data_IF_082309697473
#
_entry.id   IF_082309697473
#
_cell.length_a   1.000
_cell.length_b   1.000
_cell.length_c   1.000
_cell.angle_alpha   90.00
_cell.angle_beta   90.00
_cell.angle_gamma   90.00
#
_symmetry.space_group_name_H-M   'P 1'
#
loop_
_entity.id
_entity.type
_entity.pdbx_description
1 polymer ?
#
# COMPACT_ATOMS: atom_id res chain seq x y z
N UNK A 1 35.42 -4.22 -28.28
CA UNK A 1 35.05 -3.18 -27.78
C UNK A 1 33.96 -3.79 -27.09
N UNK A 2 34.15 -3.93 -25.89
CA UNK A 2 32.70 -4.78 -25.14
C UNK A 2 31.60 -3.41 -25.06
N UNK A 3 31.09 -3.46 -25.62
CA UNK A 3 29.55 -2.44 -25.62
C UNK A 3 28.51 -2.89 -24.41
N UNK A 4 27.91 -1.43 -24.07
CA UNK A 4 27.36 -1.62 -22.80
C UNK A 4 25.44 -2.21 -23.10
N UNK A 5 25.63 -3.24 -22.01
CA UNK A 5 24.06 -3.90 -22.05
C UNK A 5 23.16 -3.04 -21.39
N UNK A 6 22.10 -2.92 -21.89
CA UNK A 6 21.04 -2.48 -21.56
C UNK A 6 19.69 -2.94 -20.98
N UNK A 7 19.19 -3.12 -20.17
CA UNK A 7 18.10 -3.93 -19.20
C UNK A 7 16.91 -2.54 -19.11
N UNK A 8 15.96 -3.40 -19.44
CA UNK A 8 14.04 -2.91 -19.11
C UNK A 8 13.61 -3.84 -18.41
N UNK A 9 13.05 -3.37 -17.00
CA UNK A 9 12.35 -3.99 -16.10
C UNK A 9 10.58 -3.08 -16.16
N UNK A 10 9.64 -4.09 -16.50
CA UNK A 10 8.40 -3.79 -17.30
C UNK A 10 7.21 -4.64 -16.30
N UNK A 11 6.28 -4.24 -16.17
CA UNK A 11 4.73 -4.35 -15.47
C UNK A 11 4.57 -5.92 -15.91
N UNK A 12 4.16 -6.86 -15.31
CA UNK A 12 4.05 -7.85 -15.55
C UNK A 12 4.92 -9.20 -15.88
N UNK A 13 6.28 -8.46 -15.74
CA UNK A 13 6.88 -9.48 -16.39
C UNK A 13 7.24 -11.01 -14.74
N UNK A 14 6.52 -11.83 -14.60
CA UNK A 14 6.54 -12.23 -13.36
C UNK A 14 7.99 -13.58 -13.33
N UNK A 15 8.96 -13.72 -14.71
CA UNK A 15 10.30 -14.84 -14.57
C UNK A 15 10.88 -13.83 -13.95
N UNK A 16 11.64 -14.64 -12.57
CA UNK A 16 12.80 -14.65 -11.99
C UNK A 16 14.00 -14.46 -12.62
N UNK A 17 14.03 -15.17 -13.86
CA UNK A 17 15.45 -15.42 -14.67
C UNK A 17 15.49 -14.27 -15.80
N UNK A 18 14.36 -14.27 -16.52
CA UNK A 18 14.60 -13.39 -17.27
C UNK A 18 14.62 -11.56 -16.29
N UNK A 19 13.89 -11.19 -14.94
CA UNK A 19 14.14 -10.19 -14.55
C UNK A 19 15.72 -10.05 -13.70
N UNK A 20 16.28 -11.11 -13.62
CA UNK A 20 17.36 -10.92 -13.20
C UNK A 20 18.47 -10.40 -14.18
N UNK A 21 18.43 -11.19 -15.23
CA UNK A 21 18.98 -10.69 -16.68
C UNK A 21 18.46 -9.22 -16.81
N UNK A 22 18.05 -8.65 -16.72
CA UNK A 22 17.68 -7.20 -17.16
C UNK A 22 18.34 -6.24 -16.42
N UNK A 23 18.54 -6.55 -14.46
CA UNK A 23 19.30 -6.26 -13.44
C UNK A 23 20.68 -6.45 -13.65
N UNK A 24 21.01 -7.62 -14.75
CA UNK A 24 22.57 -7.74 -14.82
C UNK A 24 23.17 -6.98 -15.87
N UNK A 25 22.54 -6.23 -16.79
CA UNK A 25 22.49 -5.60 -17.51
C UNK A 25 23.47 -4.16 -17.05
N UNK A 26 24.50 -3.66 -17.62
CA UNK A 26 25.00 -2.15 -16.83
C UNK A 26 23.89 -1.05 -16.78
N UNK A 27 23.27 -0.93 -17.10
CA UNK A 27 22.56 0.30 -16.97
C UNK A 27 20.86 -0.50 -17.47
N UNK A 28 19.89 -0.40 -16.25
CA UNK A 28 18.25 -0.91 -16.16
C UNK A 28 17.53 0.43 -16.03
N UNK A 29 16.53 0.01 -16.90
CA UNK A 29 15.50 1.07 -17.00
C UNK A 29 14.41 0.30 -16.41
N UNK A 30 13.18 0.98 -16.07
CA UNK A 30 12.01 0.74 -15.43
C UNK A 30 11.64 1.79 -14.29
N UNK A 31 10.17 1.29 -14.28
CA UNK A 31 9.36 2.07 -13.27
C UNK A 31 9.96 1.78 -11.76
N UNK A 32 9.78 3.26 -10.99
CA UNK A 32 9.62 3.01 -9.56
C UNK A 32 8.79 2.28 -8.54
N UNK A 33 7.66 1.68 -9.25
CA UNK A 33 6.84 0.50 -8.87
C UNK A 33 7.71 -1.05 -9.04
N UNK A 34 8.04 -1.02 -10.01
CA UNK A 34 8.33 -2.39 -10.44
C UNK A 34 9.61 -2.44 -9.67
N UNK A 35 10.48 -1.50 -9.53
CA UNK A 35 12.03 -1.61 -8.96
C UNK A 35 11.49 -2.15 -7.18
N UNK A 36 10.53 -1.04 -6.66
CA UNK A 36 10.43 -1.18 -5.46
C UNK A 36 9.79 -2.47 -5.33
N UNK A 37 8.79 -2.98 -5.94
CA UNK A 37 8.15 -4.13 -5.87
C UNK A 37 8.93 -5.33 -6.07
N UNK A 38 10.01 -5.48 -6.92
CA UNK A 38 11.19 -6.54 -6.98
C UNK A 38 11.69 -6.13 -5.45
N UNK A 39 12.47 -4.65 -5.48
CA UNK A 39 12.98 -5.23 -3.92
C UNK A 39 12.34 -5.58 -2.61
N UNK A 40 10.69 -5.11 -2.46
CA UNK A 40 10.51 -6.10 -1.35
C UNK A 40 10.03 -8.00 -1.62
N UNK A 41 9.98 -8.04 -3.05
CA UNK A 41 10.40 -9.57 -3.35
C UNK A 41 11.26 -10.01 -2.68
N UNK A 42 12.26 -9.63 -3.33
CA UNK A 42 13.83 -10.00 -3.09
C UNK A 42 14.21 -10.36 -1.36
N UNK A 43 13.18 -9.14 -0.31
CA UNK A 43 13.19 -9.25 0.61
C UNK A 43 12.54 -10.45 1.32
N UNK A 44 11.28 -11.34 0.77
CA UNK A 44 10.68 -12.16 0.90
C UNK A 44 11.26 -13.73 0.43
N UNK A 45 11.79 -13.57 -0.49
CA UNK A 45 12.23 -14.91 -1.15
C UNK A 45 13.65 -15.47 -0.27
N UNK A 46 13.27 -16.86 0.51
CA UNK A 46 14.02 -17.85 1.51
C UNK A 46 15.65 -18.13 0.99
N UNK A 47 15.67 -17.89 -0.30
CA UNK A 47 17.13 -18.26 -1.47
C UNK A 47 17.22 -17.25 -2.25
N UNK A 48 18.81 -16.99 -1.95
CA UNK A 48 19.48 -15.98 -2.86
C UNK A 48 19.43 -16.24 -4.72
N UNK A 49 19.35 -17.50 -4.78
CA UNK A 49 18.85 -17.76 -5.86
C UNK A 49 17.53 -17.18 -6.72
N UNK A 50 16.73 -16.44 -6.09
CA UNK A 50 15.36 -15.75 -6.42
C UNK A 50 15.73 -14.44 -6.44
N UNK A 51 16.47 -13.83 -5.82
CA UNK A 51 16.48 -12.57 -6.16
C UNK A 51 16.92 -11.73 -7.69
N UNK A 52 16.28 -10.78 -7.89
CA UNK A 52 16.00 -10.32 -8.96
C UNK A 52 17.32 -9.11 -9.02
N UNK A 53 17.52 -8.22 -8.02
CA UNK A 53 18.22 -6.80 -7.81
C UNK A 53 19.51 -7.96 -7.47
N UNK A 54 20.68 -6.44 -7.91
CA UNK A 54 21.71 -6.57 -7.42
C UNK A 54 22.69 -5.44 -6.69
N UNK A 55 21.70 -4.79 -5.54
CA UNK A 55 21.77 -4.03 -5.10
C UNK A 55 21.38 -2.71 -5.73
N UNK A 56 22.04 -1.56 -4.51
CA UNK A 56 21.74 -0.13 -5.46
C UNK A 56 22.67 1.19 -5.39
N UNK A 57 23.26 0.64 -6.34
CA UNK A 57 24.42 1.99 -6.61
C UNK A 57 24.29 3.34 -7.06
N UNK A 58 23.46 3.76 -8.12
CA UNK A 58 22.69 4.96 -8.89
C UNK A 58 21.83 5.01 -9.07
N UNK A 59 21.01 5.53 -8.85
CA UNK A 59 19.78 5.80 -9.67
C UNK A 59 19.56 7.81 -10.27
N UNK A 60 19.43 7.69 -11.42
CA UNK A 60 18.74 8.61 -12.01
C UNK A 60 17.46 8.77 -12.20
N UNK A 61 16.57 9.27 -11.95
CA UNK A 61 14.90 9.55 -11.63
C UNK A 61 14.03 10.59 -12.55
N UNK A 62 14.11 10.24 -14.12
CA UNK A 62 13.30 10.99 -15.20
C UNK A 62 12.04 11.41 -14.15
N UNK A 63 11.30 12.99 -14.31
CA UNK A 63 10.20 13.59 -13.56
C UNK A 63 10.50 13.30 -12.00
N UNK A 64 11.63 13.61 -11.49
CA UNK A 64 12.10 13.59 -9.83
C UNK A 64 10.83 13.91 -8.99
N UNK A 65 10.14 14.85 -8.98
CA UNK A 65 9.12 15.71 -8.57
C UNK A 65 8.15 15.26 -8.27
N UNK A 66 7.53 14.17 -9.93
CA UNK A 66 6.43 13.62 -9.71
C UNK A 66 6.84 12.21 -8.96
N UNK A 67 7.56 12.18 -9.07
CA UNK A 67 7.86 10.23 -8.12
C UNK A 67 8.01 10.67 -7.34
N UNK A 68 9.34 11.43 -6.84
CA UNK A 68 9.85 11.53 -5.20
C UNK A 68 8.87 12.75 -4.02
N UNK A 69 7.90 13.12 -5.31
CA UNK A 69 7.08 14.37 -4.22
C UNK A 69 5.82 13.83 -4.24
N UNK A 70 5.13 13.52 -5.85
CA UNK A 70 3.85 13.38 -5.71
C UNK A 70 3.38 12.28 -5.34
N UNK A 71 4.07 11.00 -6.55
CA UNK A 71 3.89 9.42 -5.65
C UNK A 71 4.54 8.63 -4.06
N UNK A 72 5.43 9.49 -3.59
CA UNK A 72 6.23 9.38 -2.82
C UNK A 72 4.95 9.14 -1.58
N UNK A 73 3.73 9.70 -1.44
CA UNK A 73 3.09 9.93 -0.55
C UNK A 73 2.00 8.54 -0.66
N UNK A 74 2.06 7.25 -1.16
CA UNK A 74 1.44 5.92 -1.48
C UNK A 74 2.52 5.17 -0.96
N UNK A 75 2.47 4.60 -0.08
CA UNK A 75 3.80 3.36 0.16
C UNK A 75 3.46 2.13 -0.92
N UNK A 76 4.35 1.40 -1.40
CA UNK A 76 4.57 -0.03 -2.01
C UNK A 76 4.02 -1.41 -0.99
N UNK A 77 2.91 -2.15 -1.55
CA UNK A 77 2.26 -2.54 0.04
C UNK A 77 2.19 -4.32 -0.81
N UNK A 78 2.88 -5.07 -0.75
CA UNK A 78 2.76 -6.49 -1.01
C UNK A 78 1.54 -7.06 0.44
N UNK A 79 0.51 -7.29 -0.63
CA UNK A 79 -0.69 -8.06 1.12
C UNK A 79 -0.83 -9.17 0.35
N UNK A 80 -0.90 -10.00 0.96
CA UNK A 80 -1.15 -11.63 0.86
C UNK A 80 -2.41 -12.12 1.90
N UNK A 81 -3.06 -12.96 1.21
CA UNK A 81 -3.79 -14.15 1.77
C UNK A 81 -2.94 -14.54 2.95
N UNK A 82 -3.85 -14.94 4.18
CA UNK A 82 -2.97 -16.20 4.88
C UNK A 82 -4.13 -17.21 4.43
N UNK A 83 -3.75 -18.02 3.55
CA UNK A 83 -4.19 -19.22 3.74
C UNK A 83 -4.00 -20.45 4.80
N UNK A 84 -5.27 -20.92 5.21
CA UNK A 84 -5.47 -21.46 6.23
C UNK A 84 -5.29 -20.91 7.76
N UNK A 85 -5.38 -19.29 7.40
CA UNK A 85 -5.45 -18.25 9.02
C UNK A 85 -6.85 -19.10 9.56
N UNK A 86 -8.07 -18.74 8.77
CA UNK A 86 -8.97 -19.13 9.13
C UNK A 86 -9.31 -20.49 10.47
N UNK A 87 -8.79 -21.67 9.91
CA UNK A 87 -8.84 -23.36 10.15
C UNK A 87 -7.82 -22.62 11.51
N UNK A 88 -6.93 -22.42 11.86
CA UNK A 88 -6.10 -22.02 12.53
C UNK A 88 -6.78 -21.19 13.92
N UNK A 89 -7.54 -20.15 13.67
CA UNK A 89 -8.64 -19.73 14.20
C UNK A 89 -9.89 -20.55 15.01
N UNK A 90 -10.33 -21.42 14.23
CA UNK A 90 -11.28 -22.46 14.82
C UNK A 90 -10.81 -23.19 15.34
N UNK A 91 -9.58 -24.15 14.74
CA UNK A 91 -8.69 -24.89 15.72
C UNK A 91 -8.95 -24.39 17.13
N UNK A 92 -8.28 -23.42 17.68
CA UNK A 92 -7.47 -23.06 19.08
C UNK A 92 -9.08 -22.07 19.50
N UNK A 93 -10.02 -21.74 19.12
CA UNK A 93 -11.15 -21.70 19.77
C UNK A 93 -12.02 -22.88 20.30
N UNK A 94 -11.90 -23.86 19.28
CA UNK A 94 -12.39 -25.39 19.83
C UNK A 94 -11.14 -25.69 21.07
N UNK A 95 -10.05 -25.64 21.31
CA UNK A 95 -9.22 -26.38 22.30
C UNK A 95 -9.46 -25.28 23.23
N UNK A 96 -9.33 -24.01 23.33
CA UNK A 96 -9.51 -23.13 24.34
C UNK A 96 -10.78 -23.64 25.18
N UNK A 97 -11.92 -23.88 24.90
CA UNK A 97 -13.25 -24.45 25.00
C UNK A 97 -12.62 -25.78 26.22
N UNK A 98 -11.96 -26.26 26.19
CA UNK A 98 -11.76 -27.59 27.08
C UNK A 98 -10.97 -27.08 28.34
N UNK A 99 -9.97 -26.19 28.07
CA UNK A 99 -9.11 -25.56 28.87
C UNK A 99 -10.47 -24.80 30.32
N UNK A 100 -9.44 -25.12 31.50
CA UNK A 100 -10.11 -24.49 32.75
C UNK A 100 -9.08 -23.53 33.30
N UNK A 101 -9.91 -22.52 33.31
CA UNK A 101 -9.36 -21.32 34.62
C UNK A 101 -8.92 -21.51 35.90
N UNK A 102 -7.64 -21.28 35.98
CA UNK A 102 -6.99 -21.26 37.21
C UNK A 102 -6.16 -22.65 37.50
N UNK A 103 -6.28 -23.48 36.57
CA UNK A 103 -5.59 -24.96 36.03
C UNK A 103 -4.57 -24.49 35.03
N UNK A 104 -5.54 -24.04 33.65
CA UNK A 104 -4.75 -24.42 32.35
C UNK A 104 -4.46 -22.61 32.26
N UNK A 105 -4.79 -21.97 32.45
CA UNK A 105 -4.36 -20.59 32.53
C UNK A 105 -4.81 -19.46 33.92
N UNK A 106 -4.26 -18.50 33.30
CA UNK A 106 -4.54 -17.22 34.76
C UNK A 106 -5.09 -16.33 34.24
N UNK A 107 -6.31 -15.23 34.51
CA UNK A 107 -7.09 -14.57 34.16
C UNK A 107 -6.84 -13.17 35.13
N UNK A 108 -6.46 -12.34 34.71
CA UNK A 108 -6.04 -11.04 35.16
C UNK A 108 -7.11 -9.76 34.89
N UNK A 109 -8.39 -9.84 35.42
CA UNK A 109 -9.51 -9.02 35.44
C UNK A 109 -9.36 -7.35 35.06
N UNK A 110 -8.54 -6.92 36.02
CA UNK A 110 -8.20 -5.74 36.03
C UNK A 110 -7.03 -4.97 35.40
N UNK A 111 -6.24 -5.71 34.79
CA UNK A 111 -5.01 -5.71 33.82
C UNK A 111 -5.39 -6.12 32.28
N UNK A 112 -6.85 -6.94 32.37
CA UNK A 112 -7.50 -7.22 31.19
C UNK A 112 -6.59 -8.30 30.29
N UNK A 113 -5.95 -9.47 31.39
CA UNK A 113 -4.83 -10.07 30.22
C UNK A 113 -4.66 -11.58 30.87
N UNK A 114 -4.55 -12.21 30.04
CA UNK A 114 -4.71 -13.99 30.24
C UNK A 114 -3.70 -14.30 29.82
N UNK A 115 -2.85 -15.28 30.95
CA UNK A 115 -1.48 -15.79 30.82
C UNK A 115 -1.62 -17.76 30.85
N UNK A 116 -1.48 -18.22 30.15
CA UNK A 116 -1.09 -19.67 30.11
C UNK A 116 -0.04 -20.22 31.15
N UNK A 117 -0.65 -21.23 31.51
CA UNK A 117 0.20 -21.82 32.58
C UNK A 117 0.78 -23.59 32.28
N UNK A 118 2.08 -23.98 32.40
CA UNK A 118 2.10 -25.06 32.08
C UNK A 118 2.07 -26.18 31.48
N UNK A 119 0.58 -26.23 32.19
CA UNK A 119 -0.39 -27.61 32.10
C UNK A 119 -1.20 -27.01 31.10
N UNK A 120 -1.66 -26.03 30.75
CA UNK A 120 -2.42 -25.62 29.80
C UNK A 120 -2.08 -25.34 28.54
N UNK A 121 -0.18 -25.16 28.43
CA UNK A 121 0.86 -25.34 26.99
C UNK A 121 0.61 -26.52 26.63
N UNK A 122 0.98 -27.79 27.53
CA UNK A 122 0.85 -29.31 27.51
C UNK A 122 -0.13 -29.67 27.00
N UNK A 123 -1.53 -29.20 27.33
CA UNK A 123 -2.89 -29.45 27.34
C UNK A 123 -3.46 -29.34 25.70
N UNK A 124 -2.64 -27.99 24.97
CA UNK A 124 -2.55 -27.40 23.72
C UNK A 124 -1.73 -28.52 22.88
N UNK A 125 -0.54 -28.44 23.53
CA UNK A 125 0.52 -29.23 22.42
C UNK A 125 0.01 -30.60 22.45
N UNK A 126 -0.31 -31.24 23.16
CA UNK A 126 -1.28 -32.54 23.37
C UNK A 126 -2.73 -32.78 21.71
N UNK A 127 -3.08 -31.41 22.18
CA UNK A 127 -4.59 -31.44 21.17
C UNK A 127 -3.53 -30.80 19.83
N UNK A 128 -2.81 -30.27 19.80
CA UNK A 128 -2.58 -30.40 18.28
C UNK A 128 -1.21 -31.29 17.64
N UNK A 129 -1.05 -32.31 18.58
CA UNK A 129 0.10 -32.76 18.41
C UNK A 129 1.49 -32.80 17.99
N UNK A 130 1.77 -31.98 18.66
CA UNK A 130 3.29 -30.90 18.68
C UNK A 130 4.24 -31.32 20.02
N UNK A 131 5.35 -31.45 19.60
CA UNK A 131 5.98 -31.85 21.23
C UNK A 131 6.73 -30.37 21.81
N UNK A 132 6.51 -29.54 21.10
CA UNK A 132 7.01 -28.08 21.40
C UNK A 132 6.32 -26.66 20.80
N UNK A 133 5.27 -26.07 21.92
CA UNK A 133 4.76 -25.09 21.07
C UNK A 133 5.59 -23.56 21.04
N UNK A 134 6.73 -23.45 21.48
CA UNK A 134 7.62 -22.70 21.11
C UNK A 134 9.19 -23.29 20.15
N UNK A 135 8.53 -24.54 19.58
CA UNK A 135 10.16 -24.49 18.54
C UNK A 135 9.83 -24.47 17.55
N UNK A 136 10.19 -23.80 16.51
CA UNK A 136 10.09 -23.65 14.72
C UNK A 136 9.61 -22.55 14.47
N UNK A 137 8.96 -22.52 13.13
CA UNK A 137 8.63 -20.92 12.73
C UNK A 137 6.76 -21.06 13.08
N UNK A 138 6.72 -21.44 14.60
CA UNK A 138 5.44 -21.56 15.07
C UNK A 138 5.30 -20.19 15.76
N UNK A 139 5.83 -18.57 15.89
CA UNK A 139 5.84 -18.02 16.48
C UNK A 139 4.18 -17.45 16.52
N UNK A 140 3.39 -17.91 15.61
CA UNK A 140 1.74 -17.58 15.31
C UNK A 140 0.94 -18.74 16.12
N UNK A 141 1.54 -19.59 16.55
CA UNK A 141 1.16 -20.60 17.41
C UNK A 141 0.55 -20.10 18.97
N UNK A 142 1.58 -19.80 19.54
CA UNK A 142 1.53 -18.76 20.96
C UNK A 142 0.90 -17.53 20.61
N UNK A 143 0.81 -16.72 19.93
CA UNK A 143 0.12 -16.15 19.80
C UNK A 143 -1.32 -16.17 19.61
N UNK A 144 -1.73 -16.81 18.34
CA UNK A 144 -2.95 -17.67 18.27
C UNK A 144 -3.59 -18.15 19.80
N UNK A 145 -2.75 -18.66 20.62
CA UNK A 145 -2.99 -19.43 21.67
C UNK A 145 -3.32 -18.09 23.14
N UNK A 146 -2.81 -17.44 23.01
CA UNK A 146 -2.90 -15.85 23.46
C UNK A 146 -4.65 -15.56 23.58
N UNK A 147 -4.54 -15.43 21.94
CA UNK A 147 -5.79 -14.44 21.65
C UNK A 147 -7.08 -15.02 21.72
N UNK A 148 -7.09 -16.82 21.29
CA UNK A 148 -8.04 -16.90 21.79
C UNK A 148 -8.65 -17.29 22.97
N UNK A 149 -7.30 -17.06 24.16
CA UNK A 149 -7.91 -17.09 25.20
C UNK A 149 -8.46 -15.91 25.91
N UNK A 150 -7.95 -15.06 25.21
CA UNK A 150 -8.27 -13.40 25.47
C UNK A 150 -10.25 -13.51 25.20
N UNK A 151 -10.05 -13.67 23.68
CA UNK A 151 -11.63 -13.58 23.55
C UNK A 151 -12.57 -14.71 24.20
N UNK A 152 -12.04 -16.01 24.65
CA UNK A 152 -12.42 -16.24 25.73
C UNK A 152 -13.27 -15.80 26.87
N UNK A 153 -11.84 -15.23 27.90
CA UNK A 153 -12.54 -15.12 28.99
C UNK A 153 -12.27 -13.40 29.25
N UNK A 154 -12.23 -12.69 28.48
CA UNK A 154 -12.36 -11.10 28.32
C UNK A 154 -13.35 -10.29 27.61
N UNK A 155 -13.70 -11.36 26.51
CA UNK A 155 -14.81 -10.57 25.31
C UNK A 155 -15.71 -11.34 25.99
N UNK A 156 -17.45 -10.78 26.06
CA UNK A 156 -18.67 -11.35 26.06
C UNK A 156 -19.34 -10.95 25.24
N UNK A 157 -19.98 -11.30 25.18
CA UNK A 157 -21.52 -11.54 24.10
C UNK A 157 -22.56 -10.05 24.54
N UNK A 158 -23.05 -9.40 24.32
CA UNK A 158 -23.90 -8.54 24.95
C UNK A 158 -22.80 -7.77 25.54
N UNK A 159 -21.67 -7.52 25.88
CA UNK A 159 -20.97 -6.96 26.27
C UNK A 159 -20.08 -6.16 25.45
N UNK A 160 -18.74 -6.51 25.42
CA UNK A 160 -17.62 -5.96 24.07
C UNK A 160 -18.48 -6.17 22.84
N UNK A 161 -19.06 -6.61 22.45
CA UNK A 161 -20.18 -7.31 21.07
C UNK A 161 -21.15 -7.42 21.31
N UNK A 162 -21.70 -7.32 20.18
CA UNK A 162 -23.14 -7.91 19.42
C UNK A 162 -23.01 -8.80 18.20
N UNK A 163 -23.54 -10.18 18.04
CA UNK A 163 -23.85 -10.97 16.83
C UNK A 163 -24.83 -9.72 16.06
N UNK A 164 -24.18 -9.33 14.66
CA UNK A 164 -25.21 -8.96 14.06
C UNK A 164 -25.56 -8.96 12.24
N UNK A 165 -26.69 -9.69 11.59
CA UNK A 165 -25.93 -9.52 10.35
C UNK A 165 -25.12 -10.68 9.80
N UNK A 166 -24.99 -11.90 11.15
CA UNK A 166 -23.83 -13.02 10.85
C UNK A 166 -22.34 -12.12 10.95
N UNK A 167 -22.33 -11.24 11.50
CA UNK A 167 -21.15 -10.25 11.82
C UNK A 167 -20.58 -10.08 13.09
N UNK A 168 -19.75 -9.96 13.46
CA UNK A 168 -19.17 -9.65 15.30
C UNK A 168 -18.87 -7.90 14.83
N UNK A 169 -20.23 -7.08 16.00
CA UNK A 169 -19.71 -5.92 16.18
C UNK A 169 -19.55 -5.37 17.15
N UNK A 170 -18.47 -4.46 17.38
CA UNK A 170 -17.96 -4.16 18.64
C UNK A 170 -19.23 -3.05 19.24
N UNK A 171 -19.57 -3.16 20.93
CA UNK A 171 -20.55 -2.05 21.48
C UNK A 171 -19.41 -1.21 22.23
N UNK A 172 -19.59 -0.06 22.09
CA UNK A 172 -18.62 0.84 23.22
C UNK A 172 -18.94 0.41 24.39
N UNK A 173 -18.42 0.57 25.59
CA UNK A 173 -18.52 0.30 26.77
C UNK A 173 -19.41 1.12 27.43
N UNK A 174 -18.68 2.38 27.58
CA UNK A 174 -19.87 3.65 27.65
C UNK A 174 -21.39 3.84 27.61
N UNK A 175 -21.46 3.43 26.31
CA UNK A 175 -22.60 4.28 25.58
C UNK A 175 -23.62 3.27 25.05
N UNK A 176 -23.35 1.75 25.19
CA UNK A 176 -23.75 0.74 24.63
C UNK A 176 -24.17 0.53 22.99
N UNK A 177 -23.63 1.77 22.63
CA UNK A 177 -23.50 1.89 20.81
C UNK A 177 -23.11 1.03 20.26
N UNK A 178 -23.33 0.44 18.84
CA UNK A 178 -22.62 -0.68 17.97
C UNK A 178 -21.53 0.50 17.05
N UNK A 179 -20.58 0.31 17.26
CA UNK A 179 -19.03 0.82 16.66
C UNK A 179 -19.38 0.14 15.38
N UNK A 180 -19.97 0.89 13.96
CA UNK A 180 -19.84 0.18 12.25
C UNK A 180 -18.42 1.00 12.34
N UNK A 181 -18.24 -0.58 11.06
CA UNK A 181 -17.19 -0.40 10.80
C UNK A 181 -15.59 -0.69 11.43
N UNK A 182 -15.51 -0.76 12.86
CA UNK A 182 -14.50 -1.16 13.68
C UNK A 182 -14.65 -2.66 13.98
N UNK A 183 -12.92 -3.06 13.84
CA UNK A 183 -12.28 -4.83 14.28
C UNK A 183 -11.28 -4.25 15.47
N UNK A 184 -11.11 -5.12 16.09
CA UNK A 184 -9.99 -5.59 16.79
C UNK A 184 -8.68 -5.75 16.40
N UNK A 185 -7.90 -5.38 17.05
CA UNK A 185 -6.52 -6.01 16.09
C UNK A 185 -6.08 -6.96 16.76
N UNK A 186 -4.60 -7.51 15.68
CA UNK A 186 -3.49 -8.73 16.37
C UNK A 186 -4.58 -10.24 16.15
N UNK A 187 -5.64 -10.40 15.48
CA UNK A 187 -5.91 -11.38 15.10
C UNK A 187 -7.42 -11.28 16.47
N UNK A 188 -7.52 -10.63 17.06
CA UNK A 188 -8.80 -10.74 17.83
C UNK A 188 -9.75 -10.32 17.70
N UNK A 189 -10.34 -10.13 16.48
CA UNK A 189 -11.25 -9.93 16.61
C UNK A 189 -11.68 -11.55 15.24
N UNK A 190 -10.79 -11.89 14.30
CA UNK A 190 -11.25 -13.63 13.79
C UNK A 190 -11.37 -14.35 15.29
N UNK A 191 -10.78 -14.30 16.62
CA UNK A 191 -10.64 -15.41 17.34
C UNK A 191 -12.12 -15.34 18.13
N UNK A 192 -12.83 -13.68 18.04
CA UNK A 192 -13.99 -13.77 18.79
C UNK A 192 -15.14 -14.55 17.65
N UNK A 193 -14.51 -13.90 16.58
CA UNK A 193 -15.99 -14.37 15.02
C UNK A 193 -15.79 -16.28 15.18
N UNK A 194 -14.47 -17.10 15.65
CA UNK A 194 -14.00 -17.97 15.53
C UNK A 194 -15.28 -18.60 16.63
N UNK A 195 -14.80 -18.05 18.02
CA UNK A 195 -15.24 -18.42 19.32
C UNK A 195 -16.82 -18.48 19.22
N UNK A 196 -17.61 -17.18 18.39
CA UNK A 196 -19.12 -17.65 17.93
C UNK A 196 -19.51 -18.50 17.50
N UNK A 197 -18.41 -19.12 16.32
CA UNK A 197 -18.58 -19.70 15.07
C UNK A 197 -19.16 -19.05 13.98
N UNK A 198 -18.70 -17.17 14.18
CA UNK A 198 -19.36 -16.52 12.86
C UNK A 198 -18.06 -16.89 11.62
N UNK A 199 -18.37 -16.68 10.51
CA UNK A 199 -17.49 -16.80 9.21
C UNK A 199 -16.72 -15.87 9.30
N UNK A 200 -15.14 -16.25 9.37
CA UNK A 200 -14.04 -15.39 9.79
C UNK A 200 -13.73 -14.84 7.96
N UNK A 201 -13.72 -13.78 8.53
CA UNK A 201 -13.62 -12.68 6.71
C UNK A 201 -11.93 -12.48 6.60
N UNK A 202 -11.58 -13.42 5.72
CA UNK A 202 -10.19 -13.63 4.94
C UNK A 202 -9.43 -11.88 5.10
N UNK A 203 -8.90 -11.37 5.62
CA UNK A 203 -8.28 -10.16 5.65
C UNK A 203 -6.97 -10.47 4.86
N UNK A 204 -6.84 -9.62 4.05
CA UNK A 204 -5.21 -8.84 3.62
C UNK A 204 -4.49 -8.54 4.60
N UNK A 205 -3.33 -8.99 5.16
CA UNK A 205 -2.52 -8.62 5.81
C UNK A 205 -1.64 -8.43 4.43
N UNK A 206 -0.73 -7.03 5.30
CA UNK A 206 0.56 -6.49 4.79
C UNK A 206 1.41 -7.61 4.85
N UNK A 207 2.33 -7.98 4.05
CA UNK A 207 3.28 -8.77 3.98
C UNK A 207 4.76 -8.08 3.81
N UNK A 208 5.20 -7.33 3.40
CA UNK A 208 6.00 -5.98 2.85
C UNK A 208 5.85 -4.70 2.44
N UNK A 209 6.01 -3.67 3.15
CA UNK A 209 6.10 -2.15 2.60
C UNK A 209 6.99 -1.55 2.71
N UNK A 210 7.26 -0.27 1.82
CA UNK A 210 8.20 0.59 1.68
C UNK A 210 8.10 1.68 1.17
N UNK A 211 8.09 2.64 1.53
CA UNK A 211 7.59 4.07 1.19
C UNK A 211 8.54 4.34 -0.48
N UNK A 212 8.03 5.03 -1.32
CA UNK A 212 8.92 5.41 -2.53
C UNK A 212 10.35 6.21 -1.97
N UNK A 213 10.13 7.44 -0.92
CA UNK A 213 11.31 7.93 -0.49
C UNK A 213 12.45 6.78 0.19
N UNK A 214 11.71 5.73 1.26
CA UNK A 214 12.51 4.76 1.82
C UNK A 214 13.15 4.31 0.66
N UNK A 215 12.75 3.92 -0.55
CA UNK A 215 13.72 2.98 -1.53
C UNK A 215 14.38 3.67 -1.93
N UNK A 216 14.39 4.48 -2.19
CA UNK A 216 15.08 5.53 -3.20
C UNK A 216 16.91 6.01 -2.73
N UNK A 217 16.11 6.60 -1.03
CA UNK A 217 16.93 6.31 0.00
C UNK A 217 18.34 4.98 -0.11
N UNK A 218 17.80 4.03 -0.31
CA UNK A 218 18.88 2.59 -0.54
C UNK A 218 20.18 3.14 -1.25
N UNK A 219 20.05 3.79 -2.40
CA UNK A 219 20.89 3.84 -3.47
C UNK A 219 22.29 5.02 -3.06
N UNK A 220 23.45 4.35 -3.29
CA UNK A 220 24.53 4.66 -2.99
C UNK A 220 25.11 6.46 -3.11
N UNK A 221 24.12 6.46 -4.50
CA UNK A 221 23.74 7.89 -5.26
C UNK A 221 22.23 8.05 -5.67
N UNK A 222 21.93 9.39 -5.86
CA UNK A 222 20.59 9.58 -6.40
C UNK A 222 21.00 10.90 -7.01
N UNK A 223 20.44 11.01 -8.20
CA UNK A 223 20.44 11.95 -9.08
C UNK A 223 19.01 12.25 -9.86
N UNK A 224 17.97 12.73 -10.25
CA UNK A 224 17.13 13.15 -11.60
C UNK A 224 17.00 14.56 -11.61
N UNK A 225 15.97 14.32 -13.19
CA UNK A 225 15.83 15.39 -13.63
C UNK A 225 14.28 16.18 -13.62
N UNK A 226 14.21 16.97 -13.98
CA UNK A 226 12.26 17.45 -14.33
C UNK A 226 12.13 19.19 -14.70
N UNK A 227 11.12 19.51 -15.44
CA UNK A 227 11.18 20.69 -15.40
C UNK A 227 11.03 21.75 -14.18
N UNK A 228 10.16 21.21 -13.42
CA UNK A 228 9.54 21.95 -12.39
C UNK A 228 10.34 21.56 -10.53
N UNK A 229 11.49 21.53 -10.67
CA UNK A 229 12.13 21.28 -9.27
C UNK A 229 12.08 22.56 -8.43
N UNK A 230 12.19 23.45 -9.12
CA UNK A 230 12.65 24.67 -8.11
C UNK A 230 11.87 25.07 -6.82
N UNK A 231 10.64 24.52 -6.85
CA UNK A 231 9.57 24.78 -5.92
C UNK A 231 9.63 24.26 -4.66
N UNK A 232 10.25 23.19 -4.99
CA UNK A 232 10.35 21.71 -4.11
C UNK A 232 11.48 21.69 -3.71
N UNK A 233 12.66 22.19 -3.56
CA UNK A 233 14.15 22.84 -3.48
C UNK A 233 13.98 22.50 -2.49
N UNK A 234 13.75 22.82 -1.29
CA UNK A 234 13.50 22.43 0.12
C UNK A 234 13.45 21.07 0.38
N UNK A 235 12.18 20.73 0.27
CA UNK A 235 11.64 18.84 0.19
C UNK A 235 13.29 17.91 -0.40
N UNK A 236 13.33 18.68 -1.74
CA UNK A 236 14.34 17.30 -2.01
C UNK A 236 15.69 17.36 -0.88
N UNK A 237 15.97 18.78 -0.82
CA UNK A 237 17.21 18.94 0.61
C UNK A 237 17.21 18.08 1.40
N UNK A 238 16.04 18.41 2.46
CA UNK A 238 15.38 17.80 2.82
C UNK A 238 15.28 16.39 3.27
N UNK A 239 15.12 15.54 2.41
CA UNK A 239 14.22 14.23 2.49
C UNK A 239 15.65 13.49 1.98
N UNK A 240 16.17 13.80 0.94
CA UNK A 240 17.25 13.08 -0.22
C UNK A 240 18.54 13.87 -0.47
N UNK A 241 18.88 14.74 0.56
CA UNK A 241 20.43 15.66 0.23
C UNK A 241 20.24 16.11 -0.96
N UNK A 242 19.33 15.89 -1.79
CA UNK A 242 19.51 16.51 -3.14
C UNK A 242 19.01 18.22 -3.40
N UNK A 243 20.50 18.61 -4.04
CA UNK A 243 20.60 19.81 -4.80
C UNK A 243 19.83 20.46 -5.82
N UNK A 244 19.08 21.37 -5.93
CA UNK A 244 18.36 21.26 -7.57
C UNK A 244 19.21 22.56 -8.07
N UNK A 245 19.56 22.39 -9.28
CA UNK A 245 20.37 23.19 -9.72
C UNK A 245 19.35 23.43 -11.29
N UNK A 246 19.25 24.75 -11.52
CA UNK A 246 18.54 25.60 -12.54
C UNK A 246 19.38 25.21 -14.19
N UNK A 247 19.57 24.20 -15.04
CA UNK A 247 20.36 24.60 -16.12
C UNK A 247 19.39 25.42 -16.90
N UNK A 248 20.56 26.71 -17.63
CA UNK A 248 19.93 27.31 -18.24
C UNK A 248 19.30 27.00 -19.69
N UNK A 249 18.15 27.76 -20.91
CA UNK A 249 17.31 26.65 -21.61
C UNK A 249 18.66 27.19 -22.77
N UNK A 250 18.38 25.96 -23.73
CA UNK A 250 19.61 26.10 -25.03
C UNK A 250 18.71 27.24 -25.49
N UNK A 251 18.01 28.04 -25.81
CA UNK A 251 17.28 28.94 -26.41
C UNK A 251 16.48 29.63 -25.42
N UNK A 252 16.56 31.22 -25.89
CA UNK A 252 15.80 32.03 -25.11
C UNK A 252 14.21 31.78 -25.17
N UNK A 253 13.29 31.99 -24.11
CA UNK A 253 12.16 31.34 -24.08
C UNK A 253 11.19 32.57 -24.81
N UNK A 254 10.74 32.31 -25.79
CA UNK A 254 9.87 33.68 -26.29
C UNK A 254 7.79 32.83 -25.70
N UNK A 255 7.71 32.46 -25.06
CA UNK A 255 6.53 31.71 -24.74
C UNK A 255 5.90 32.69 -24.26
N UNK A 256 4.45 33.43 -24.36
CA UNK A 256 4.03 34.52 -23.98
C UNK A 256 3.16 34.02 -22.90
N UNK A 257 3.11 33.85 -21.63
CA UNK A 257 2.71 32.94 -20.48
C UNK A 257 1.53 34.20 -19.95
N UNK A 258 0.10 33.89 -20.00
CA UNK A 258 -1.09 35.19 -19.92
C UNK A 258 -1.78 34.74 -18.47
N UNK A 259 -2.01 36.16 -17.67
CA UNK A 259 -2.65 35.97 -16.77
C UNK A 259 -3.61 34.99 -16.35
N UNK A 260 -4.04 34.03 -15.15
CA UNK A 260 -6.01 33.60 -15.21
C UNK A 260 -6.70 34.61 -15.14
N UNK A 261 -7.67 33.73 -16.19
CA UNK A 261 -9.38 33.84 -16.40
C UNK A 261 -9.97 33.77 -15.39
N UNK A 262 -10.56 34.53 -14.56
CA UNK A 262 -11.76 34.22 -13.36
C UNK A 262 -13.09 34.15 -13.88
N UNK A 263 -13.95 32.96 -14.12
CA UNK A 263 -15.03 33.20 -14.14
C UNK A 263 -16.05 33.11 -12.69
N UNK A 264 -17.23 33.89 -12.90
CA UNK A 264 -17.65 33.43 -11.93
C UNK A 264 -18.62 32.01 -11.75
N UNK A 265 -18.72 31.31 -12.98
CA UNK A 265 -19.61 29.98 -13.15
C UNK A 265 -18.85 29.08 -13.60
N UNK A 266 -18.78 27.79 -13.78
CA UNK A 266 -18.22 27.01 -14.18
C UNK A 266 -18.69 26.64 -15.84
N UNK A 267 -19.49 26.57 -15.89
CA UNK A 267 -20.19 26.85 -17.02
C UNK A 267 -19.59 27.97 -17.92
N UNK A 268 -19.61 29.09 -17.70
CA UNK A 268 -19.12 30.61 -17.94
C UNK A 268 -17.43 30.44 -18.39
N UNK A 269 -16.95 29.58 -17.66
CA UNK A 269 -15.32 29.29 -17.71
C UNK A 269 -15.45 28.41 -18.86
N UNK A 270 -16.00 26.79 -19.43
CA UNK A 270 -15.74 26.38 -19.92
C UNK A 270 -16.68 27.11 -21.35
N UNK A 271 -17.93 27.34 -21.84
CA UNK A 271 -17.85 28.54 -22.34
C UNK A 271 -16.93 29.47 -22.94
N UNK A 272 -16.27 30.12 -22.51
CA UNK A 272 -15.43 30.96 -22.71
C UNK A 272 -14.01 30.62 -22.87
N UNK A 273 -14.19 29.72 -22.71
CA UNK A 273 -12.59 28.43 -23.00
C UNK A 273 -12.90 27.57 -24.39
N UNK A 274 -14.52 27.63 -24.83
CA UNK A 274 -14.51 27.04 -26.37
C UNK A 274 -14.43 28.10 -27.46
N UNK A 275 -14.82 29.37 -26.91
CA UNK A 275 -14.76 29.88 -27.75
C UNK A 275 -13.46 30.34 -28.06
N UNK A 276 -12.07 30.71 -26.95
CA UNK A 276 -10.85 30.51 -27.56
C UNK A 276 -10.38 29.75 -28.50
N UNK A 277 -10.95 28.34 -27.95
CA UNK A 277 -10.46 27.29 -28.93
C UNK A 277 -11.12 27.52 -30.30
N UNK A 278 -12.14 27.63 -30.14
CA UNK A 278 -12.61 28.05 -31.77
C UNK A 278 -11.86 29.00 -32.59
N UNK A 279 -11.48 30.28 -31.67
CA UNK A 279 -10.80 31.17 -32.77
C UNK A 279 -9.65 31.21 -33.15
N UNK A 280 -8.97 30.31 -31.90
CA UNK A 280 -7.60 29.58 -32.05
C UNK A 280 -7.21 28.67 -33.53
N UNK A 281 -8.46 27.72 -33.55
CA UNK A 281 -8.64 26.71 -34.25
C UNK A 281 -8.75 27.09 -36.14
N UNK A 282 -9.86 28.63 -35.76
CA UNK A 282 -9.98 28.98 -37.48
C UNK A 282 -9.01 29.30 -37.92
N UNK A 283 -7.57 30.00 -37.34
CA UNK A 283 -6.07 30.40 -37.17
C UNK A 283 -5.34 29.46 -37.66
N UNK A 284 -5.64 27.79 -37.51
CA UNK A 284 -4.36 26.88 -37.97
C UNK A 284 -4.01 26.31 -36.51
N UNK A 285 -3.91 27.51 -35.26
CA UNK A 285 -2.66 27.46 -34.17
C UNK A 285 -3.39 25.93 -33.78
N UNK A 286 -2.03 24.73 -32.95
CA UNK A 286 -2.29 23.99 -32.50
C UNK A 286 -2.89 24.23 -30.66
N UNK A 287 -3.45 22.99 -30.28
CA UNK A 287 -4.00 24.16 -28.67
C UNK A 287 -3.79 22.78 -27.93
N UNK A 288 -3.10 22.44 -27.04
CA UNK A 288 -3.53 21.57 -25.69
C UNK A 288 -4.11 22.33 -24.77
N UNK A 289 -5.42 21.45 -24.34
CA UNK A 289 -6.38 21.37 -23.24
C UNK A 289 -5.91 20.46 -21.77
N UNK A 290 -5.62 21.20 -20.81
CA UNK A 290 -5.51 20.38 -19.73
C UNK A 290 -6.69 20.59 -19.15
N UNK A 291 -7.23 19.37 -18.41
CA UNK A 291 -8.10 19.31 -17.01
C UNK A 291 -7.62 18.84 -16.07
N UNK A 292 -8.42 18.76 -14.81
CA UNK A 292 -7.95 18.08 -13.64
C UNK A 292 -8.77 16.83 -13.87
N UNK A 293 -9.43 16.51 -14.59
CA UNK A 293 -10.14 14.92 -14.17
C UNK A 293 -11.40 14.91 -15.96
N UNK A 294 -11.12 13.22 -15.85
CA UNK A 294 -11.62 12.45 -16.82
C UNK A 294 -13.20 13.27 -17.51
N UNK A 295 -14.40 13.98 -16.09
CA UNK A 295 -15.52 14.01 -16.37
C UNK A 295 -15.31 15.33 -17.18
N UNK A 296 -14.24 16.35 -16.83
CA UNK A 296 -14.09 17.70 -17.03
C UNK A 296 -13.53 17.59 -18.61
N UNK A 297 -12.71 17.05 -18.96
CA UNK A 297 -12.59 16.44 -20.27
C UNK A 297 -13.40 15.90 -21.03
N UNK A 298 -14.33 15.15 -20.69
CA UNK A 298 -15.68 14.91 -21.41
C UNK A 298 -16.39 15.82 -22.01
N UNK A 299 -16.75 16.59 -20.48
CA UNK A 299 -17.64 18.02 -20.33
C UNK A 299 -16.68 18.93 -21.62
N UNK A 300 -15.74 19.11 -21.36
CA UNK A 300 -14.90 19.98 -22.49
C UNK A 300 -15.31 19.27 -24.39
N UNK A 301 -14.89 17.96 -24.36
CA UNK A 301 -15.37 17.61 -24.91
C UNK A 301 -16.98 17.52 -26.18
N UNK A 302 -17.65 17.11 -25.27
CA UNK A 302 -18.79 17.27 -25.70
C UNK A 302 -19.05 19.03 -25.92
N UNK A 303 -18.79 19.83 -25.61
CA UNK A 303 -19.08 21.27 -25.75
C UNK A 303 -18.45 21.59 -27.29
N UNK A 304 -17.27 21.40 -27.16
CA UNK A 304 -16.50 21.16 -28.76
C UNK A 304 -17.16 20.54 -29.70
N UNK A 305 -17.84 19.16 -29.91
CA UNK A 305 -18.87 18.14 -30.54
C UNK A 305 -19.99 19.16 -31.07
N UNK A 306 -20.37 20.03 -30.13
CA UNK A 306 -21.69 20.44 -30.09
C UNK A 306 -21.26 21.84 -30.95
N UNK A 307 -20.06 22.64 -30.99
CA UNK A 307 -19.86 23.72 -32.00
C UNK A 307 -19.12 22.91 -33.27
N UNK A 308 -19.36 21.80 -33.49
CA UNK A 308 -18.12 21.24 -34.80
C UNK A 308 -17.12 21.28 -35.16
N UNK A 309 -16.37 20.73 -33.76
CA UNK A 309 -14.87 20.85 -33.81
C UNK A 309 -14.64 19.48 -33.29
N UNK A 310 -13.72 18.88 -34.27
CA UNK A 310 -13.45 17.58 -33.69
C UNK A 310 -12.08 17.76 -33.00
N UNK A 311 -11.96 17.03 -32.27
CA UNK A 311 -10.33 16.98 -31.43
C UNK A 311 -10.08 15.45 -31.38
N UNK A 312 -8.57 15.03 -30.74
CA UNK A 312 -7.94 14.12 -30.11
C UNK A 312 -8.26 14.18 -28.84
N UNK A 313 -9.06 12.94 -28.43
CA UNK A 313 -9.14 12.65 -26.95
C UNK A 313 -8.34 11.97 -26.45
#
# INVERSE_FOLDING_TARGET
>A
MAWLEVGLVVPGSRDTQHKRRQYSADITYGTNNELGFDYLRDNMTMSLENKVQRGHNYCIVDEIDSILIDEARTPLIISGKLADAAKTYYQFASIVQRLRRDEHYEVDEEKRTVAPTESGVTAVEKALNIENLYEGVSANLVHQFQVALKAKELFHKDKEYIIANGEVKIVDEFTGRVLDGRRWSDGLHQAVEAKEGVSIKEENQTLATITLQNYFRLYDKLAGMTGTAETEAAEFYNTYGLHVVPIPTNLPIVRKDQVDFIYRSEMGKYNALVEDIIERNEKGQPILVGTISVEKSELVSELLDKRGITIMC
#
